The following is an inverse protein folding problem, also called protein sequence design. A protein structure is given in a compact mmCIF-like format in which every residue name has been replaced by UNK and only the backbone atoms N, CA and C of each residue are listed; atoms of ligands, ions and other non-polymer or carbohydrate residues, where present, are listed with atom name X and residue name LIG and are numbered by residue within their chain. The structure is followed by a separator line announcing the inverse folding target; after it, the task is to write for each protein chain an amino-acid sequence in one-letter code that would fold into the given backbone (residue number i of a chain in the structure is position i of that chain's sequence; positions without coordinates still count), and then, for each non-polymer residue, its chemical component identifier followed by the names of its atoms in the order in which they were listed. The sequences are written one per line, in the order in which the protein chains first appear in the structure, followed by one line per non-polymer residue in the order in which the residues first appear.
data_IF_270230669417
#
_entry.id   IF_270230669417
#
_cell.length_a   1.000
_cell.length_b   1.000
_cell.length_c   1.000
_cell.angle_alpha   90.00
_cell.angle_beta   90.00
_cell.angle_gamma   90.00
#
_symmetry.space_group_name_H-M   'P 1'
#
loop_
_entity.id
_entity.type
_entity.pdbx_description
1 polymer ?
#
# COMPACT_ATOMS: atom_id res chain seq x y z
N UNK A 1 15.91 1.92 5.83
CA UNK A 1 14.15 2.09 5.92
C UNK A 1 13.33 1.42 5.44
N UNK A 2 12.79 0.74 6.64
CA UNK A 2 12.36 -0.54 7.01
C UNK A 2 10.56 0.34 7.63
N UNK A 3 10.14 1.26 6.92
CA UNK A 3 8.70 1.33 7.63
C UNK A 3 7.56 1.70 6.78
N UNK A 4 6.95 1.23 6.27
CA UNK A 4 5.55 1.01 5.58
C UNK A 4 4.86 -0.32 6.58
N UNK A 5 4.48 0.39 7.75
CA UNK A 5 3.25 -0.27 8.76
C UNK A 5 3.05 -1.67 8.31
N UNK A 6 2.95 -1.99 6.75
CA UNK A 6 2.09 -3.58 6.37
C UNK A 6 3.11 -4.23 5.53
N UNK A 7 3.94 -3.49 4.81
CA UNK A 7 4.57 -4.51 3.91
C UNK A 7 5.43 -5.92 4.32
N UNK A 8 4.71 -6.41 5.55
CA UNK A 8 5.44 -7.39 5.61
C UNK A 8 4.25 -8.26 5.98
N UNK A 9 2.96 -7.20 6.09
CA UNK A 9 1.48 -8.59 6.28
C UNK A 9 1.03 -8.88 4.77
N UNK A 10 1.04 -7.67 3.68
CA UNK A 10 0.55 -7.78 2.76
C UNK A 10 0.47 -9.28 1.62
N UNK A 11 -0.51 -9.36 1.09
CA UNK A 11 -0.09 -11.03 0.37
C UNK A 11 -0.82 -10.73 -1.32
N UNK A 12 0.00 -11.90 -1.84
CA UNK A 12 -0.71 -11.84 -3.23
C UNK A 12 -2.38 -11.85 -2.70
N UNK A 13 -3.61 -10.70 -3.55
CA UNK A 13 -4.64 -11.31 -3.40
C UNK A 13 -5.58 -10.14 -2.09
N UNK A 14 -4.61 -9.86 -1.45
CA UNK A 14 -4.99 -8.47 -0.31
C UNK A 14 -5.22 -7.22 -1.58
N UNK A 15 -5.97 -6.48 -0.61
CA UNK A 15 -6.56 -5.22 -1.19
C UNK A 15 -6.25 -3.79 0.06
N UNK A 16 -5.42 -2.80 -1.10
CA UNK A 16 -5.12 -1.45 -0.49
C UNK A 16 -5.70 -0.67 -0.84
N UNK A 17 -5.71 0.69 0.07
CA UNK A 17 -5.46 1.53 -0.11
C UNK A 17 -3.91 2.20 -0.84
N UNK A 18 -3.73 2.82 -1.92
CA UNK A 18 -2.40 3.87 -2.00
C UNK A 18 -2.62 5.38 -1.60
N UNK A 19 -1.78 5.84 -0.59
CA UNK A 19 -1.95 7.05 0.08
C UNK A 19 -0.26 7.82 -0.58
N UNK A 20 -0.51 9.12 -1.03
CA UNK A 20 0.67 9.95 -1.25
C UNK A 20 0.70 10.85 -0.81
N UNK A 21 2.11 11.08 0.12
CA UNK A 21 2.41 12.73 0.89
C UNK A 21 3.32 13.48 -0.06
N UNK A 22 2.75 14.25 -0.68
CA UNK A 22 2.84 15.15 -1.85
C UNK A 22 3.45 16.22 -0.96
N UNK A 23 4.62 16.94 -1.55
CA UNK A 23 4.33 18.42 -1.46
C UNK A 23 3.92 19.60 -2.28
N UNK A 24 3.67 20.57 -1.27
CA UNK A 24 2.64 21.04 -2.52
C UNK A 24 3.22 22.26 -3.26
N UNK A 25 4.34 22.67 -3.17
CA UNK A 25 5.47 22.89 -4.17
C UNK A 25 5.43 24.54 -4.28
N UNK A 26 4.90 24.98 -3.65
CA UNK A 26 4.61 26.54 -3.06
C UNK A 26 5.58 27.12 -3.12
N UNK A 27 6.15 28.82 -3.38
CA UNK A 27 7.15 30.01 -3.14
C UNK A 27 7.08 30.38 -1.73
N UNK A 28 7.44 29.32 0.06
CA UNK A 28 7.80 30.15 0.44
C UNK A 28 7.52 29.03 1.68
N UNK A 29 6.50 28.19 1.30
CA UNK A 29 6.50 27.13 2.40
C UNK A 29 5.79 25.72 1.46
N UNK A 30 7.10 24.76 1.98
CA UNK A 30 6.62 23.26 1.68
C UNK A 30 5.56 22.68 2.66
N UNK A 31 4.42 22.66 2.28
CA UNK A 31 3.21 22.10 2.53
C UNK A 31 2.70 20.73 2.55
N UNK A 32 2.86 19.66 2.74
CA UNK A 32 2.72 18.15 2.96
C UNK A 32 1.29 18.38 2.88
N UNK A 33 1.32 17.25 1.98
CA UNK A 33 -0.61 16.66 2.02
C UNK A 33 -0.56 14.93 2.12
N UNK A 34 -1.37 14.51 2.54
CA UNK A 34 -1.48 13.21 2.19
C UNK A 34 -2.50 13.20 1.62
N UNK A 35 -2.51 12.42 0.63
CA UNK A 35 -3.94 12.05 0.35
C UNK A 35 -4.11 10.44 -0.84
N UNK A 36 -4.51 10.14 -0.45
CA UNK A 36 -5.56 8.79 -1.04
C UNK A 36 -5.37 8.84 -2.49
N UNK A 37 -4.85 8.00 -3.60
CA UNK A 37 -4.58 8.09 -5.08
C UNK A 37 -5.92 7.37 -5.61
N UNK A 38 -5.54 6.10 -4.73
CA UNK A 38 -6.31 4.95 -5.46
C UNK A 38 -6.71 4.11 -3.97
N UNK A 39 -8.00 3.81 -3.92
CA UNK A 39 -8.86 3.06 -3.17
C UNK A 39 -9.03 1.77 -3.73
N UNK A 40 -9.14 0.28 -3.20
CA UNK A 40 -9.88 -0.85 -3.69
C UNK A 40 -8.57 -1.24 -4.10
N UNK A 41 -7.47 -1.43 -4.41
CA UNK A 41 -6.20 -1.74 -5.25
C UNK A 41 -6.33 -3.09 -5.07
N UNK A 42 -5.90 -3.85 -6.02
CA UNK A 42 -5.64 -5.47 -5.81
C UNK A 42 -3.65 -5.73 -5.99
N UNK A 43 -3.18 -6.29 -4.73
CA UNK A 43 -2.09 -6.36 -4.94
C UNK A 43 -2.14 -8.02 -5.65
N UNK A 44 -1.06 -7.98 -6.70
CA UNK A 44 -1.05 -8.81 -7.70
C UNK A 44 0.73 -9.91 -7.25
N UNK A 45 1.61 -8.77 -6.52
CA UNK A 45 2.59 -9.59 -5.95
C UNK A 45 3.31 -9.44 -4.61
N UNK A 46 3.83 -9.83 -4.26
CA UNK A 46 5.09 -9.04 -2.85
C UNK A 46 5.95 -9.69 -3.04
N UNK A 47 7.31 -9.63 -2.85
CA UNK A 47 8.63 -9.66 -3.64
C UNK A 47 8.47 -10.67 -4.72
N UNK A 48 9.03 -12.22 -4.26
CA UNK A 48 8.75 -12.87 -5.02
C UNK A 48 7.92 -13.92 -5.43
N UNK A 49 6.88 -13.58 -4.39
CA UNK A 49 5.81 -14.16 -4.12
C UNK A 49 4.48 -13.69 -5.43
N UNK A 50 4.77 -14.55 -6.06
CA UNK A 50 3.07 -14.40 -7.08
C UNK A 50 1.88 -14.60 -7.13
N UNK A 51 0.88 -14.22 -6.94
CA UNK A 51 -0.05 -14.61 -6.91
C UNK A 51 0.00 -16.24 -8.04
N UNK A 52 -0.57 -17.76 -7.19
CA UNK A 52 0.18 -18.77 -7.92
C UNK A 52 1.07 -19.46 -8.24
N UNK A 53 2.12 -18.62 -8.04
CA UNK A 53 3.50 -19.27 -7.88
C UNK A 53 4.52 -19.21 -7.07
N UNK A 54 4.45 -20.33 -5.88
CA UNK A 54 6.16 -19.99 -4.97
C UNK A 54 6.83 -20.71 -5.51
N UNK A 55 7.86 -20.31 -5.91
CA UNK A 55 9.54 -20.80 -6.83
C UNK A 55 9.99 -21.20 -5.47
N UNK A 56 10.63 -22.62 -6.09
CA UNK A 56 10.83 -24.05 -5.60
C UNK A 56 12.56 -23.52 -5.60
N UNK A 57 13.51 -23.38 -4.52
CA UNK A 57 15.00 -23.52 -5.10
C UNK A 57 15.07 -25.18 -4.28
N UNK A 58 15.42 -25.88 -5.65
CA UNK A 58 16.04 -26.88 -5.50
C UNK A 58 17.15 -27.00 -4.97
N UNK A 59 18.24 -27.56 -4.23
CA UNK A 59 19.45 -27.25 -3.49
C UNK A 59 20.08 -29.06 -3.46
N UNK A 60 20.85 -29.37 -4.35
CA UNK A 60 21.44 -31.08 -4.24
C UNK A 60 22.45 -30.81 -3.47
N UNK A 61 22.65 -31.32 -2.11
CA UNK A 61 24.34 -31.57 -1.64
C UNK A 61 24.30 -32.77 -1.12
N UNK A 62 25.04 -33.50 -2.23
CA UNK A 62 25.33 -34.72 -2.47
C UNK A 62 24.47 -36.01 -2.79
N UNK A 63 23.87 -36.78 -2.16
CA UNK A 63 22.83 -37.76 -2.41
C UNK A 63 21.79 -37.40 -1.78
N UNK A 64 21.51 -36.04 -1.66
CA UNK A 64 20.25 -35.35 -0.89
C UNK A 64 19.52 -34.30 -1.25
N UNK A 65 18.42 -34.09 -1.62
CA UNK A 65 17.48 -33.09 -2.08
C UNK A 65 17.32 -32.26 -1.64
N UNK A 66 17.37 -31.32 -1.10
CA UNK A 66 16.74 -30.57 0.03
C UNK A 66 16.01 -29.49 -1.09
N UNK A 67 14.85 -29.04 -0.85
CA UNK A 67 13.70 -28.20 -1.60
C UNK A 67 13.22 -27.52 -0.56
N UNK A 68 13.88 -26.26 -0.97
CA UNK A 68 13.86 -25.08 -0.05
C UNK A 68 12.99 -24.27 -0.68
N UNK A 69 11.54 -23.49 -0.33
CA UNK A 69 10.64 -22.85 -0.55
C UNK A 69 11.29 -20.98 -0.34
N UNK A 70 11.75 -20.84 -1.69
CA UNK A 70 11.84 -19.40 -1.98
C UNK A 70 10.99 -18.27 -1.11
N UNK A 71 9.84 -18.79 -0.97
CA UNK A 71 8.85 -17.28 0.30
C UNK A 71 9.36 -17.22 1.84
N UNK A 72 10.34 -17.83 1.54
CA UNK A 72 10.65 -17.96 3.41
C UNK A 72 11.55 -16.07 3.49
N UNK A 73 12.32 -15.77 2.20
CA UNK A 73 13.01 -15.01 1.52
C UNK A 73 12.24 -13.27 1.95
N UNK A 74 11.92 -12.44 3.04
CA UNK A 74 11.14 -11.29 3.04
C UNK A 74 11.86 -10.41 2.85
N UNK A 75 12.98 -10.09 2.39
CA UNK A 75 13.70 -9.01 2.64
C UNK A 75 13.66 -7.87 1.43
N UNK A 76 12.78 -8.56 0.12
CA UNK A 76 12.45 -8.00 -0.70
C UNK A 76 11.07 -7.45 -0.45
N UNK A 77 11.03 -5.79 -0.56
CA UNK A 77 10.33 -4.85 -0.55
C UNK A 77 9.09 -4.29 -1.27
N UNK A 78 9.25 -5.26 -2.61
CA UNK A 78 8.97 -4.60 -4.01
C UNK A 78 6.99 -5.50 -4.11
N UNK A 79 6.17 -4.51 -4.86
CA UNK A 79 4.70 -4.63 -4.67
C UNK A 79 4.48 -4.70 -5.96
N UNK A 80 3.57 -5.20 -6.44
CA UNK A 80 3.04 -5.27 -7.72
C UNK A 80 1.68 -4.92 -7.65
N UNK A 81 0.67 -3.87 -8.27
CA UNK A 81 -0.37 -3.40 -7.79
C UNK A 81 -1.64 -4.21 -8.94
N UNK A 82 -2.61 -4.57 -9.49
CA UNK A 82 -3.47 -3.83 -10.32
C UNK A 82 -4.07 -2.70 -10.51
N UNK A 83 -3.73 -1.33 -11.23
CA UNK A 83 -3.85 -0.35 -11.92
C UNK A 83 -4.39 -0.35 -12.96
N UNK A 84 -5.59 0.48 -13.73
CA UNK A 84 -6.05 1.13 -14.87
C UNK A 84 -4.76 1.66 -15.17
N UNK A 85 -4.85 2.11 -16.92
CA UNK A 85 -4.01 3.06 -17.25
C UNK A 85 -3.83 4.10 -16.71
N UNK A 86 -4.93 4.67 -16.78
CA UNK A 86 -5.21 6.62 -16.18
C UNK A 86 -4.77 6.24 -14.61
N UNK A 87 -4.38 5.50 -14.12
CA UNK A 87 -4.50 4.85 -12.94
C UNK A 87 -2.54 4.91 -12.24
N UNK A 88 -1.99 4.67 -13.45
CA UNK A 88 -0.45 4.05 -13.38
C UNK A 88 0.30 5.70 -13.99
N UNK A 89 -0.67 6.17 -15.24
CA UNK A 89 0.24 7.33 -15.31
C UNK A 89 0.47 8.29 -14.39
N UNK A 90 -0.88 8.77 -13.53
CA UNK A 90 -0.74 9.25 -11.87
C UNK A 90 0.10 9.02 -11.00
N UNK A 91 0.78 7.90 -10.89
CA UNK A 91 1.10 6.70 -10.31
C UNK A 91 2.85 7.70 -10.90
N UNK A 92 3.25 7.24 -12.05
CA UNK A 92 4.23 7.66 -12.10
C UNK A 92 5.12 8.78 -12.22
N UNK A 93 3.83 9.71 -12.53
CA UNK A 93 4.03 11.27 -11.89
C UNK A 93 4.66 11.28 -10.46
N UNK A 94 4.09 10.98 -9.20
CA UNK A 94 4.60 10.73 -8.28
C UNK A 94 6.02 9.66 -8.11
N UNK A 95 6.30 9.10 -7.98
CA UNK A 95 7.08 8.24 -8.27
C UNK A 95 8.46 9.48 -9.02
N UNK A 96 8.16 9.83 -10.02
CA UNK A 96 9.36 10.29 -10.34
C UNK A 96 9.49 11.59 -10.16
N UNK A 97 9.14 12.16 -9.11
CA UNK A 97 9.02 13.42 -8.36
C UNK A 97 9.95 13.08 -7.30
N UNK A 98 10.97 12.16 -6.52
CA UNK A 98 11.71 11.83 -6.15
C UNK A 98 11.53 11.61 -4.36
N UNK A 99 10.71 13.30 -4.57
CA UNK A 99 10.72 13.42 -2.32
C UNK A 99 9.67 12.80 -2.04
N UNK A 100 8.23 12.09 -2.44
CA UNK A 100 7.05 11.93 -2.48
C UNK A 100 7.00 10.39 -1.84
N UNK A 101 6.70 10.06 -0.86
CA UNK A 101 6.07 8.55 -0.31
C UNK A 101 4.56 8.51 -0.21
N UNK A 102 5.24 6.66 -1.12
CA UNK A 102 3.81 5.51 -0.97
C UNK A 102 3.46 5.32 0.34
N UNK A 103 1.86 4.98 0.76
CA UNK A 103 1.90 4.36 2.00
C UNK A 103 0.95 3.58 1.25
N UNK A 104 0.57 2.15 1.42
CA UNK A 104 -0.09 1.27 1.66
C UNK A 104 -0.71 1.14 3.01
N UNK A 105 -2.06 0.98 2.67
CA UNK A 105 -3.16 0.61 3.78
C UNK A 105 -3.74 -0.40 3.39
N UNK A 106 -3.58 -1.25 4.37
CA UNK A 106 -4.55 -2.46 4.16
C UNK A 106 -6.31 -2.67 4.43
N UNK A 107 -6.87 -2.92 3.44
CA UNK A 107 -8.56 -2.71 3.34
C UNK A 107 -8.96 -4.38 3.94
N UNK A 108 -9.87 -4.70 4.68
CA UNK A 108 -10.98 -5.71 4.88
C UNK A 108 -11.01 -6.27 3.47
N UNK A 109 -11.45 -7.25 3.19
CA UNK A 109 -11.87 -8.35 2.10
C UNK A 109 -13.51 -8.23 1.62
N UNK A 110 -13.76 -7.32 2.65
CA UNK A 110 -15.80 -6.87 2.52
C UNK A 110 -15.86 -5.53 2.71
N UNK A 111 -14.60 -5.20 3.32
CA UNK A 111 -14.92 -3.32 2.62
C UNK A 111 -14.49 -2.88 0.83
N UNK A 112 -15.62 -2.35 0.37
CA UNK A 112 -15.97 -2.49 -0.70
C UNK A 112 -16.26 -0.86 -1.22
N UNK A 113 -16.40 0.23 0.03
CA UNK A 113 -16.81 1.49 0.34
C UNK A 113 -15.80 2.13 -0.49
N UNK A 114 -15.83 3.37 -0.74
CA UNK A 114 -14.94 4.10 -1.68
C UNK A 114 -15.25 5.65 -1.29
N UNK A 115 -14.49 6.60 -0.88
CA UNK A 115 -14.57 8.12 -0.50
C UNK A 115 -13.64 8.94 -0.81
N UNK A 116 -14.59 10.02 -1.56
CA UNK A 116 -13.84 11.02 -1.59
C UNK A 116 -12.88 12.12 -0.59
N UNK A 117 -11.88 11.62 -0.59
CA UNK A 117 -11.30 12.66 0.57
C UNK A 117 -10.54 13.72 0.15
N UNK A 118 -10.70 14.52 0.91
CA UNK A 118 -10.02 15.90 0.50
C UNK A 118 -8.37 15.88 0.55
N UNK A 119 -7.77 14.91 1.51
CA UNK A 119 -6.74 14.87 2.08
C UNK A 119 -6.76 15.73 3.28
N UNK A 120 -5.26 14.75 3.74
CA UNK A 120 -5.28 15.54 5.21
C UNK A 120 -3.99 16.31 4.77
N UNK A 121 -3.87 17.43 5.87
CA UNK A 121 -2.59 18.28 5.57
C UNK A 121 -1.97 18.67 7.41
N UNK A 122 -0.70 19.23 7.53
CA UNK A 122 -0.64 18.97 8.91
C UNK A 122 -1.08 20.59 9.65
N UNK A 123 -2.00 21.62 9.29
CA UNK A 123 -2.79 22.04 9.91
C UNK A 123 -4.02 21.14 9.87
N UNK A 124 -5.02 20.53 9.47
CA UNK A 124 -5.99 19.74 9.38
C UNK A 124 -5.82 18.56 11.18
N UNK A 125 -4.60 18.44 10.93
CA UNK A 125 -4.18 17.60 12.39
C UNK A 125 -4.04 18.17 12.95
N UNK A 126 -3.29 19.23 13.67
CA UNK A 126 -3.11 19.95 14.97
C UNK A 126 -4.27 20.91 15.19
N UNK A 127 -4.94 21.09 14.15
CA UNK A 127 -6.43 22.27 14.78
C UNK A 127 -7.75 21.39 15.20
N UNK A 128 -7.81 19.92 14.97
CA UNK A 128 -8.49 19.39 14.71
C UNK A 128 -9.73 19.47 13.65
N UNK A 129 -9.95 18.26 12.38
CA UNK A 129 -10.45 18.12 11.67
C UNK A 129 -12.05 17.70 11.84
N UNK A 130 -12.74 18.05 11.14
CA UNK A 130 -14.51 17.28 10.84
C UNK A 130 -14.56 16.41 10.97
N UNK A 131 -13.22 15.49 10.65
CA UNK A 131 -13.52 13.54 10.61
C UNK A 131 -14.32 13.31 11.83
N UNK A 132 -14.12 13.74 12.99
CA UNK A 132 -14.75 13.14 14.16
C UNK A 132 -16.30 12.97 14.32
N UNK A 133 -16.72 13.45 13.00
CA UNK A 133 -17.96 13.11 12.68
C UNK A 133 -18.82 11.76 11.98
N UNK A 134 -17.40 11.43 11.57
CA UNK A 134 -17.13 10.23 10.68
C UNK A 134 -17.09 9.10 11.67
N UNK A 135 -17.60 8.60 12.46
CA UNK A 135 -17.74 7.88 13.67
C UNK A 135 -17.86 6.61 13.08
N UNK A 136 -16.85 5.83 12.32
CA UNK A 136 -17.12 4.70 12.01
C UNK A 136 -17.90 3.21 12.59
N UNK A 137 -18.82 2.66 12.13
CA UNK A 137 -19.58 1.49 13.20
C UNK A 137 -19.25 0.79 13.03
N UNK A 138 -18.55 -0.15 13.61
CA UNK A 138 -17.84 -1.56 13.83
C UNK A 138 -18.86 -2.01 13.51
N UNK A 139 -18.33 -3.07 12.09
CA UNK A 139 -19.63 -4.16 11.48
C UNK A 139 -19.65 -5.22 12.02
N UNK A 140 -20.06 -5.13 13.51
CA UNK A 140 -20.77 -5.69 14.94
C UNK A 140 -22.13 -5.08 15.51
N UNK A 141 -22.56 -3.70 15.09
CA UNK A 141 -22.57 -3.10 16.18
C UNK A 141 -24.24 -2.69 15.96
N UNK A 142 -24.97 -3.91 14.82
CA UNK A 142 -26.27 -4.44 14.31
C UNK A 142 -26.34 -5.76 14.53
N UNK A 143 -26.08 -6.01 15.71
CA UNK A 143 -27.09 -7.61 16.31
C UNK A 143 -27.62 -7.53 17.29
#
# INVERSE_FOLDING_TARGET
SEQTAVSKLMKPGDRVDLIAVLDSGGSGKREKIAKTLFQDVVILSVGKSVTNNIPREVILEGNKTRVRTLSSDTSYNTVTVELEPGQIEKLALIVASGENSIIFSLRNNDDNERFNLPGATYFELLNGSEWERMRRVPAGANR
#
